data_IF_090379696132
#
_entry.id   IF_090379696132
#
_cell.length_a   1.000
_cell.length_b   1.000
_cell.length_c   1.000
_cell.angle_alpha   90.00
_cell.angle_beta   90.00
_cell.angle_gamma   90.00
#
_symmetry.space_group_name_H-M   'P 1'
#
loop_
_entity.id
_entity.type
_entity.pdbx_description
1 polymer ?
#
# COMPACT_ATOMS: atom_id res chain seq x y z
N UNK A 1 -12.93 1.59 8.22
CA UNK A 1 -13.05 1.43 6.97
C UNK A 1 -11.69 1.87 6.76
N UNK A 2 -10.59 1.18 5.94
CA UNK A 2 -9.23 1.48 5.18
C UNK A 2 -9.11 2.93 4.48
N UNK A 3 -8.13 3.38 4.72
CA UNK A 3 -7.58 4.79 4.17
C UNK A 3 -7.31 4.36 2.49
N UNK A 4 -7.06 3.79 2.45
CA UNK A 4 -6.83 3.85 0.70
C UNK A 4 -7.89 1.81 0.37
N UNK A 5 -7.54 2.46 -1.29
CA UNK A 5 -8.53 1.12 -1.72
C UNK A 5 -7.78 0.54 -2.73
N UNK A 6 -7.68 -0.66 -2.75
CA UNK A 6 -7.05 -1.28 -3.54
C UNK A 6 -7.69 -2.35 -5.01
N UNK A 7 -7.28 -1.93 -5.87
CA UNK A 7 -8.16 -2.38 -7.24
C UNK A 7 -7.17 -3.43 -7.37
N UNK A 8 -7.96 -4.25 -8.68
CA UNK A 8 -7.63 -4.71 -9.80
C UNK A 8 -8.07 -4.56 -11.06
N UNK A 9 -7.75 -4.19 -12.20
CA UNK A 9 -8.25 -3.43 -13.17
C UNK A 9 -9.55 -2.44 -12.65
N UNK A 10 -11.04 -2.35 -12.66
CA UNK A 10 -11.70 -1.79 -12.47
C UNK A 10 -12.00 -2.30 -11.13
N UNK A 11 -11.72 -3.42 -10.60
CA UNK A 11 -12.27 -3.95 -9.20
C UNK A 11 -11.68 -3.69 -7.98
N UNK A 12 -12.32 -3.14 -6.65
CA UNK A 12 -12.09 -2.68 -5.34
C UNK A 12 -11.77 -4.39 -4.62
N UNK A 13 -10.72 -4.90 -4.63
CA UNK A 13 -10.37 -6.07 -4.24
C UNK A 13 -9.87 -6.00 -2.43
N UNK A 14 -10.11 -4.78 -2.17
CA UNK A 14 -10.08 -4.55 -0.80
C UNK A 14 -9.57 -3.24 -0.11
N UNK A 15 -8.71 -3.03 1.14
CA UNK A 15 -7.98 -1.87 1.53
C UNK A 15 -6.72 -1.82 2.17
N UNK A 16 -6.46 -0.78 2.64
CA UNK A 16 -4.89 -1.09 3.29
C UNK A 16 -4.99 0.34 4.21
N UNK A 17 -4.70 0.51 5.12
CA UNK A 17 -4.23 1.97 6.04
C UNK A 17 -2.76 1.71 5.38
N UNK A 18 -1.98 0.97 4.88
CA UNK A 18 -0.52 1.54 4.47
C UNK A 18 0.10 2.24 5.72
N UNK A 19 0.29 1.65 6.70
CA UNK A 19 0.48 2.39 7.96
C UNK A 19 2.31 2.79 8.37
N UNK A 20 2.86 2.04 7.32
CA UNK A 20 4.36 2.11 7.31
C UNK A 20 4.87 2.26 6.26
N UNK A 21 6.32 2.72 5.77
CA UNK A 21 6.81 3.42 4.85
C UNK A 21 8.49 3.72 4.90
N UNK A 22 9.06 4.10 4.01
CA UNK A 22 10.07 4.68 3.81
C UNK A 22 10.12 6.03 2.87
N UNK A 23 10.10 6.83 3.75
CA UNK A 23 9.82 8.30 2.76
C UNK A 23 10.97 8.76 1.74
N UNK A 24 12.58 8.35 2.20
CA UNK A 24 13.34 8.88 0.92
C UNK A 24 13.20 7.48 0.06
N UNK A 25 12.59 6.89 -0.10
CA UNK A 25 11.73 5.98 -1.73
C UNK A 25 10.71 6.27 -1.81
N UNK A 26 9.57 6.99 -1.32
CA UNK A 26 8.63 6.83 -1.38
C UNK A 26 7.98 5.58 -1.42
N UNK A 27 7.98 4.72 -0.46
CA UNK A 27 7.36 3.64 -0.68
C UNK A 27 6.27 3.46 0.97
N UNK A 28 5.51 2.68 0.53
CA UNK A 28 4.23 2.74 1.67
C UNK A 28 3.86 1.72 1.26
N UNK A 29 3.44 1.24 2.91
CA UNK A 29 3.04 -0.80 3.53
C UNK A 29 2.15 -0.56 4.19
N UNK A 30 1.81 -1.54 4.18
CA UNK A 30 0.85 -2.09 5.35
C UNK A 30 -0.42 -3.09 4.36
N UNK A 31 -0.77 -3.72 5.83
CA UNK A 31 -1.44 -5.09 5.94
C UNK A 31 -3.01 -4.51 5.13
N UNK A 32 -3.00 -5.92 4.04
CA UNK A 32 -3.71 -6.06 3.02
C UNK A 32 -5.63 -6.52 3.83
N UNK A 33 -6.23 -6.03 3.33
CA UNK A 33 -7.79 -6.38 4.11
C UNK A 33 -8.77 -6.61 3.12
N UNK A 34 -8.66 -8.18 2.62
CA UNK A 34 -9.13 -7.90 1.43
C UNK A 34 -11.02 -8.42 1.61
N UNK A 35 -11.61 -7.80 0.32
CA UNK A 35 -12.97 -7.72 0.51
C UNK A 35 -13.48 -9.42 -0.32
N UNK A 36 -15.02 -9.80 -0.65
CA UNK A 36 -15.14 -10.70 -1.27
C UNK A 36 -14.68 -11.12 -2.58
N UNK A 37 -14.77 -9.71 -3.36
CA UNK A 37 -14.09 -9.78 -5.04
C UNK A 37 -12.41 -10.45 -4.59
N UNK A 38 -11.71 -10.41 -3.78
CA UNK A 38 -10.25 -11.15 -4.04
C UNK A 38 -10.44 -12.30 -3.84
N UNK A 39 -10.16 -12.74 -4.52
CA UNK A 39 -9.97 -14.61 -5.34
C UNK A 39 -8.56 -14.75 -5.28
N UNK A 40 -7.41 -14.23 -4.63
CA UNK A 40 -6.29 -14.54 -3.78
C UNK A 40 -5.23 -14.09 -5.15
N UNK A 41 -4.15 -14.12 -4.86
CA UNK A 41 -2.57 -14.16 -5.48
C UNK A 41 -2.68 -15.08 -6.68
N UNK A 42 -3.38 -14.86 -7.39
CA UNK A 42 -2.46 -15.84 -8.93
C UNK A 42 -1.37 -15.31 -9.17
N UNK A 43 -0.73 -16.53 -10.10
CA UNK A 43 0.61 -16.33 -10.16
C UNK A 43 1.05 -15.88 -10.86
N UNK A 44 0.51 -14.10 -11.48
CA UNK A 44 0.75 -13.14 -11.69
C UNK A 44 0.54 -11.64 -11.08
N UNK A 45 0.82 -11.35 -10.31
CA UNK A 45 -0.22 -10.26 -9.59
C UNK A 45 0.21 -9.06 -10.04
N UNK A 46 1.68 -8.83 -11.13
CA UNK A 46 2.22 -7.59 -11.22
C UNK A 46 1.61 -7.22 -12.31
N UNK A 47 0.49 -7.19 -13.00
CA UNK A 47 -0.14 -6.40 -13.80
C UNK A 47 -0.92 -5.07 -13.98
N UNK A 48 -2.22 -5.09 -13.04
CA UNK A 48 -2.78 -4.08 -12.65
C UNK A 48 -3.57 -3.81 -11.60
N UNK A 49 -2.45 -3.66 -10.50
CA UNK A 49 -3.01 -3.57 -9.50
C UNK A 49 -2.95 -1.78 -9.19
N UNK A 50 -3.78 -1.21 -8.88
CA UNK A 50 -3.48 0.40 -8.16
C UNK A 50 -4.11 0.33 -6.89
N UNK A 51 -3.65 1.83 -6.05
CA UNK A 51 -4.33 2.32 -4.95
C UNK A 51 -5.09 3.57 -4.94
N UNK A 52 -6.19 3.74 -4.65
CA UNK A 52 -6.94 4.78 -4.58
C UNK A 52 -7.10 5.56 -3.14
N UNK A 53 -7.00 6.68 -2.53
CA UNK A 53 -7.29 7.14 -1.68
C UNK A 53 -8.94 6.87 -1.20
N UNK A 54 -9.21 7.20 0.16
CA UNK A 54 -11.14 6.66 -0.02
C UNK A 54 -11.65 7.77 -0.74
N UNK A 55 -11.12 8.76 -0.87
CA UNK A 55 -11.98 9.82 -1.55
C UNK A 55 -12.01 9.45 -3.54
N UNK A 56 -11.14 8.20 -3.98
CA UNK A 56 -11.01 7.58 -5.12
C UNK A 56 -10.08 8.65 -5.56
N UNK A 57 -9.25 9.25 -5.50
CA UNK A 57 -7.87 9.69 -5.99
C UNK A 57 -6.89 8.53 -6.49
N UNK A 58 -6.37 8.25 -7.00
CA UNK A 58 -5.14 7.37 -7.67
C UNK A 58 -4.37 7.60 -6.91
N UNK A 59 -3.62 7.08 -6.34
CA UNK A 59 -1.85 7.07 -6.11
C UNK A 59 -0.85 6.90 -7.36
N UNK A 60 -0.22 7.70 -7.77
CA UNK A 60 0.74 7.90 -8.81
C UNK A 60 1.90 7.09 -8.66
N UNK A 61 2.50 6.21 -8.96
CA UNK A 61 3.57 4.83 -8.22
C UNK A 61 4.55 4.61 -9.11
N UNK A 62 5.70 5.01 -9.07
CA UNK A 62 6.61 4.69 -10.31
C UNK A 62 7.29 3.11 -10.26
N UNK A 63 7.14 2.67 -9.24
CA UNK A 63 7.61 1.26 -9.00
C UNK A 63 6.55 0.23 -8.90
N UNK A 64 5.14 0.97 -8.73
CA UNK A 64 3.46 0.36 -8.92
C UNK A 64 3.00 -0.33 -7.54
N UNK A 65 2.30 -1.04 -7.69
CA UNK A 65 1.74 -1.27 -6.63
C UNK A 65 1.97 -3.26 -6.84
N UNK A 66 2.84 -3.49 -5.29
CA UNK A 66 2.82 -5.02 -5.00
C UNK A 66 1.87 -5.80 -3.81
N UNK A 67 1.44 -7.13 -4.22
CA UNK A 67 0.42 -7.56 -3.31
C UNK A 67 1.24 -8.75 -2.86
N UNK A 68 1.58 -9.36 -1.86
CA UNK A 68 1.93 -10.67 -0.88
C UNK A 68 0.37 -10.92 -0.28
N UNK A 69 0.66 -12.31 -0.50
CA UNK A 69 -0.47 -13.19 0.35
C UNK A 69 -0.15 -14.76 0.96
N UNK A 70 0.70 -14.66 1.54
CA UNK A 70 1.00 -15.46 2.55
C UNK A 70 -0.03 -15.79 3.54
N UNK A 71 -1.74 -15.75 3.41
CA UNK A 71 -2.46 -15.97 4.16
C UNK A 71 -2.61 -17.52 4.41
N UNK A 72 -2.11 -18.56 3.41
CA UNK A 72 -2.28 -19.82 3.32
C UNK A 72 -1.01 -20.37 4.77
N UNK A 73 -0.26 -19.86 5.24
CA UNK A 73 0.83 -19.81 6.32
C UNK A 73 0.50 -19.28 7.47
N UNK A 74 0.41 -17.55 7.39
CA UNK A 74 0.32 -16.73 8.61
C UNK A 74 -0.83 -16.33 8.47
N UNK A 75 -2.26 -16.87 8.60
CA UNK A 75 -3.63 -16.51 8.25
C UNK A 75 -3.56 -14.91 7.99
N UNK A 76 -4.88 -14.49 8.41
CA UNK A 76 -5.58 -12.83 7.68
C UNK A 76 -4.67 -12.17 7.86
N UNK A 77 -3.56 -11.74 8.81
CA UNK A 77 -2.66 -10.81 8.84
C UNK A 77 -1.14 -10.94 8.20
N UNK A 78 -0.95 -12.40 7.12
CA UNK A 78 -0.04 -12.34 6.11
C UNK A 78 -0.45 -11.69 5.52
N UNK A 79 -1.16 -10.94 4.57
CA UNK A 79 -1.52 -10.15 3.63
C UNK A 79 -1.38 -8.97 3.68
N UNK A 80 -0.10 -8.38 2.54
CA UNK A 80 0.31 -7.14 2.41
C UNK A 80 0.54 -6.45 1.23
N UNK A 81 -0.16 -5.02 1.21
CA UNK A 81 0.42 -4.36 -0.10
C UNK A 81 1.16 -3.33 0.15
N UNK A 82 2.39 -2.85 -1.08
CA UNK A 82 3.18 -2.06 -0.89
C UNK A 82 3.08 -1.45 -2.01
N UNK A 83 3.00 -0.11 -2.32
CA UNK A 83 3.10 1.06 -3.30
C UNK A 83 4.46 1.55 -3.34
N UNK A 84 4.85 1.88 -4.60
CA UNK A 84 6.75 2.11 -4.56
C UNK A 84 6.71 3.03 -5.64
N UNK A 85 7.61 3.56 -4.91
CA UNK A 85 8.06 5.15 -5.61
C UNK A 85 6.72 5.87 -5.73
N UNK A 86 6.27 6.19 -4.80
CA UNK A 86 5.62 7.95 -4.89
C UNK A 86 6.13 9.32 -4.47
N UNK A 87 6.34 10.18 -5.41
CA UNK A 87 6.71 11.02 -5.95
C UNK A 87 6.61 12.32 -4.30
N UNK A 88 7.67 12.83 -4.39
CA UNK A 88 7.50 13.91 -3.58
C UNK A 88 7.22 15.25 -3.84
N UNK A 89 6.25 16.44 -3.62
CA UNK A 89 5.70 16.25 -2.11
C UNK A 89 4.30 15.29 -1.88
N UNK A 90 3.71 14.45 -2.60
CA UNK A 90 2.66 13.68 -2.60
C UNK A 90 2.48 12.54 -1.48
N UNK A 91 4.40 11.85 -1.57
CA UNK A 91 4.01 11.38 -0.34
C UNK A 91 3.83 11.61 0.98
N UNK A 92 4.40 13.13 1.27
CA UNK A 92 4.35 13.79 2.56
C UNK A 92 3.34 14.37 2.82
N UNK A 93 2.45 14.45 1.55
CA UNK A 93 0.66 14.94 1.91
C UNK A 93 -0.27 13.43 2.30
N UNK A 94 0.44 12.49 1.56
CA UNK A 94 -0.57 11.41 1.93
C UNK A 94 0.20 10.80 3.21
N UNK A 95 1.24 10.85 3.83
CA UNK A 95 2.35 9.54 4.93
C UNK A 95 2.70 10.85 5.99
N UNK A 96 2.10 12.15 6.71
CA UNK A 96 3.01 12.61 7.42
C UNK A 96 3.30 12.27 8.63
N UNK A 97 2.80 10.75 9.04
CA UNK A 97 3.23 10.25 10.13
C UNK A 97 4.66 9.26 9.74
N UNK A 98 4.56 9.03 8.27
CA UNK A 98 5.98 8.59 7.69
C UNK A 98 7.14 9.17 7.78
N UNK A 99 6.92 10.31 7.24
CA UNK A 99 7.89 11.61 7.19
C UNK A 99 8.28 11.92 8.70
N UNK A 100 7.58 11.89 9.71
CA UNK A 100 7.86 12.41 10.86
C UNK A 100 8.74 11.10 11.91
N UNK A 101 8.04 9.73 11.79
CA UNK A 101 8.77 8.78 11.81
C UNK A 101 9.89 8.33 11.54
N UNK A 102 10.49 8.85 10.19
CA UNK A 102 12.13 9.03 9.73
C UNK A 102 12.42 9.79 10.18
N UNK A 103 12.44 11.09 10.64
CA UNK A 103 12.90 12.33 10.68
C UNK A 103 13.50 11.98 11.96
N UNK A 104 12.67 11.70 13.02
CA UNK A 104 12.70 11.23 14.18
C UNK A 104 14.01 10.50 14.38
N UNK A 105 13.65 9.01 13.65
CA UNK A 105 15.20 8.21 13.90
C UNK A 105 16.42 8.88 13.38
N UNK A 106 16.48 9.54 12.68
CA UNK A 106 17.50 10.88 12.00
C UNK A 106 18.39 11.57 13.57
N UNK A 107 17.31 11.98 13.90
CA UNK A 107 17.37 12.90 14.96
C UNK A 107 18.22 11.74 16.43
N UNK A 108 18.13 10.63 16.13
CA UNK A 108 18.31 9.96 17.54
C UNK A 108 19.72 8.99 17.22
N UNK A 109 20.40 9.36 15.85
CA UNK A 109 21.30 8.37 15.57
C UNK A 109 22.90 9.51 15.51
#
# INVERSE_FOLDING_TARGET
MARFNVYRGEEMIGGSDLEFGDPPMGVAFGRFIPNERYKGAGAASSGVLSVCTASGVLIEASGGVHLEDQSAELGPDGMEVSVLGIASPEYGTLFPEHVTAYEHRLKSS
#
